data_IF_009490273766
#
_entry.id   IF_009490273766
#
_cell.length_a   1.000
_cell.length_b   1.000
_cell.length_c   1.000
_cell.angle_alpha   90.00
_cell.angle_beta   90.00
_cell.angle_gamma   90.00
#
_symmetry.space_group_name_H-M   'P 1'
#
loop_
_entity.id
_entity.type
_entity.pdbx_description
1 polymer ?
#
# COMPACT_ATOMS: atom_id res chain seq x y z
N UNK A 1 1.81 51.12 72.77
CA UNK A 1 1.15 50.44 72.42
C UNK A 1 1.30 50.77 71.19
N UNK A 2 1.78 49.74 70.32
CA UNK A 2 2.69 49.84 68.76
C UNK A 2 1.88 48.95 67.74
N UNK A 3 1.31 50.17 66.64
CA UNK A 3 0.81 49.20 65.56
C UNK A 3 1.89 49.13 64.48
N UNK A 4 2.18 47.80 64.09
CA UNK A 4 3.31 47.52 63.19
C UNK A 4 2.92 47.97 61.88
N UNK A 5 3.30 48.38 60.75
CA UNK A 5 3.15 49.02 59.43
C UNK A 5 3.71 47.70 58.41
N UNK A 6 2.55 46.86 57.92
CA UNK A 6 3.52 46.26 56.60
C UNK A 6 3.48 47.20 55.27
N UNK A 7 4.72 46.62 54.50
CA UNK A 7 4.80 47.79 53.48
C UNK A 7 4.51 46.30 52.24
N UNK A 8 3.77 46.73 51.03
CA UNK A 8 3.39 45.96 50.46
C UNK A 8 4.21 46.40 49.16
N UNK A 9 5.11 45.26 48.65
CA UNK A 9 6.10 45.31 47.89
C UNK A 9 5.32 45.35 46.89
N UNK A 10 4.81 46.20 46.39
CA UNK A 10 4.46 45.74 44.23
C UNK A 10 5.88 45.21 43.61
N UNK A 11 5.55 44.34 43.40
CA UNK A 11 6.34 43.27 42.31
C UNK A 11 5.21 43.45 41.29
N UNK A 12 6.29 44.40 40.23
CA UNK A 12 6.44 44.67 38.43
C UNK A 12 6.40 43.29 37.73
N UNK A 13 5.67 42.49 37.33
CA UNK A 13 5.51 41.02 36.59
C UNK A 13 5.96 42.03 34.93
N UNK A 14 7.08 41.96 34.88
CA UNK A 14 7.06 42.33 33.40
C UNK A 14 7.16 41.14 32.47
N UNK A 15 5.92 41.02 31.71
CA UNK A 15 5.48 39.67 30.78
C UNK A 15 6.25 40.52 29.61
N UNK A 16 7.58 39.54 29.26
CA UNK A 16 7.72 39.72 27.71
C UNK A 16 6.95 38.86 26.95
N UNK A 17 5.91 39.66 26.11
CA UNK A 17 5.44 38.84 25.22
C UNK A 17 7.15 38.41 23.96
N UNK A 18 7.36 37.81 24.28
CA UNK A 18 7.87 36.57 22.76
C UNK A 18 7.15 36.89 22.02
N UNK A 19 6.97 37.56 20.98
CA UNK A 19 6.46 37.70 19.85
C UNK A 19 7.41 36.14 18.97
N UNK A 20 6.50 34.90 19.05
CA UNK A 20 7.20 33.80 18.32
C UNK A 20 6.40 34.18 16.89
N UNK A 21 7.54 34.25 16.00
CA UNK A 21 6.94 34.85 14.67
C UNK A 21 6.75 33.57 14.07
N UNK A 22 5.78 33.27 13.87
CA UNK A 22 4.30 32.44 12.83
C UNK A 22 5.05 32.67 11.92
N UNK A 23 6.28 31.19 11.54
CA UNK A 23 6.48 31.58 10.11
C UNK A 23 5.51 30.44 9.58
N UNK A 24 4.90 32.02 8.42
CA UNK A 24 3.73 31.49 7.56
C UNK A 24 4.57 30.79 6.89
N UNK A 25 4.12 29.30 7.00
CA UNK A 25 4.30 28.31 6.07
C UNK A 25 3.52 28.96 4.36
N UNK A 26 4.66 29.77 3.42
CA UNK A 26 4.95 29.60 2.25
C UNK A 26 3.75 28.55 1.67
N UNK A 27 2.78 28.66 0.85
CA UNK A 27 2.29 27.80 -0.18
C UNK A 27 3.51 27.39 -1.12
N UNK A 28 3.09 26.00 -1.52
CA UNK A 28 4.51 25.66 -2.80
C UNK A 28 3.71 25.84 -4.06
N UNK A 29 4.46 26.79 -4.78
CA UNK A 29 4.44 26.53 -6.12
C UNK A 29 4.64 25.82 -7.31
N UNK A 30 3.75 25.34 -8.06
CA UNK A 30 3.80 24.42 -9.10
C UNK A 30 3.48 24.87 -10.06
N UNK A 31 4.57 24.90 -11.09
CA UNK A 31 4.75 25.46 -12.92
C UNK A 31 3.92 24.64 -13.67
N UNK A 32 3.02 24.57 -14.66
CA UNK A 32 2.56 23.26 -15.31
C UNK A 32 2.99 23.61 -16.60
N UNK A 33 3.39 22.58 -17.63
CA UNK A 33 3.67 22.71 -18.99
C UNK A 33 2.84 23.91 -20.14
N UNK A 34 1.63 23.80 -19.59
CA UNK A 34 0.45 24.51 -20.46
C UNK A 34 0.41 25.95 -20.04
N UNK A 35 1.96 26.45 -19.03
CA UNK A 35 2.20 28.14 -18.54
C UNK A 35 1.18 28.40 -16.99
N UNK A 36 -0.48 27.15 -16.63
CA UNK A 36 -0.98 27.31 -15.59
C UNK A 36 0.38 27.69 -14.21
N UNK A 37 -0.01 28.02 -13.01
CA UNK A 37 0.59 27.88 -11.96
C UNK A 37 -0.51 27.57 -11.09
N UNK A 38 -0.13 26.46 -10.15
CA UNK A 38 -1.00 26.26 -8.43
C UNK A 38 -0.30 26.31 -7.11
N UNK A 39 -0.63 27.01 -6.33
CA UNK A 39 -0.43 26.72 -5.19
C UNK A 39 -1.22 26.08 -3.79
N UNK A 40 0.01 25.41 -3.26
CA UNK A 40 -0.79 24.48 -2.41
C UNK A 40 0.44 23.79 -1.49
N UNK A 41 0.01 22.92 -0.93
CA UNK A 41 1.32 22.09 0.18
C UNK A 41 1.79 20.66 -1.05
N UNK A 42 2.57 20.25 -1.12
CA UNK A 42 3.16 19.19 -1.47
C UNK A 42 2.88 18.59 -0.87
N UNK A 43 2.36 17.14 -0.86
CA UNK A 43 2.25 16.06 0.01
C UNK A 43 2.61 14.80 -0.18
N UNK A 44 2.60 14.03 -2.00
CA UNK A 44 2.88 12.95 -2.75
C UNK A 44 3.24 13.34 -3.85
N UNK A 45 4.56 12.52 -4.02
CA UNK A 45 4.79 11.94 -5.31
C UNK A 45 5.21 10.68 -5.71
N UNK A 46 3.62 9.59 -6.22
CA UNK A 46 3.87 8.59 -6.34
C UNK A 46 3.35 7.87 -7.62
N UNK A 47 3.50 6.62 -8.45
CA UNK A 47 3.25 6.05 -9.45
C UNK A 47 3.18 7.55 -10.61
N UNK A 48 3.84 8.35 -10.58
CA UNK A 48 3.68 9.93 -11.71
C UNK A 48 2.41 10.42 -11.34
N UNK A 49 1.93 10.53 -10.19
CA UNK A 49 0.67 11.68 -9.76
C UNK A 49 1.79 12.30 -8.89
N UNK A 50 1.81 13.85 -9.06
CA UNK A 50 1.38 14.70 -7.79
C UNK A 50 0.47 14.97 -7.30
N UNK A 51 0.61 14.96 -5.42
CA UNK A 51 -0.92 15.34 -4.63
C UNK A 51 -0.36 16.25 -4.53
N UNK A 52 -1.39 17.53 -3.91
CA UNK A 52 -1.04 19.06 -3.80
C UNK A 52 -2.18 19.15 -2.32
N UNK A 53 -2.55 19.84 -1.42
CA UNK A 53 -3.31 20.10 -0.65
C UNK A 53 -3.54 21.60 -0.75
N UNK A 54 -4.59 22.16 -1.11
CA UNK A 54 -4.90 23.46 -0.98
C UNK A 54 -5.98 23.66 -0.67
N UNK A 55 -5.97 25.12 0.22
CA UNK A 55 -7.40 26.01 0.46
C UNK A 55 -8.48 26.07 0.24
N UNK A 56 -8.89 26.05 -0.66
CA UNK A 56 -9.74 26.32 -1.78
C UNK A 56 -10.49 25.04 -2.42
N UNK A 57 -9.72 24.03 -3.02
CA UNK A 57 -10.05 22.93 -3.82
C UNK A 57 -9.88 21.41 -2.71
N UNK A 58 -9.25 21.28 -1.81
CA UNK A 58 -8.83 20.52 -1.31
C UNK A 58 -7.63 20.00 -1.60
N UNK A 59 -7.68 18.24 -1.81
CA UNK A 59 -6.70 17.74 -1.93
C UNK A 59 -7.02 17.20 -3.90
N UNK A 60 -5.39 17.87 -4.91
CA UNK A 60 -5.26 18.33 -6.07
C UNK A 60 -5.00 17.06 -6.71
N UNK A 61 -5.25 16.24 -8.04
CA UNK A 61 -3.92 15.38 -8.24
C UNK A 61 -3.92 15.92 -9.60
N UNK A 62 -2.16 15.60 -10.19
CA UNK A 62 -1.40 16.55 -10.97
C UNK A 62 -0.88 14.90 -11.61
N UNK A 63 -1.05 14.89 -13.09
CA UNK A 63 -0.09 14.34 -13.83
C UNK A 63 1.27 14.93 -13.62
N UNK A 64 2.23 13.92 -13.07
CA UNK A 64 3.67 14.20 -12.84
C UNK A 64 4.75 14.97 -14.28
N UNK A 65 3.94 14.21 -15.31
CA UNK A 65 4.53 14.68 -17.22
C UNK A 65 3.93 16.07 -17.46
N UNK A 66 3.05 16.75 -16.80
CA UNK A 66 2.18 18.06 -16.92
C UNK A 66 3.22 18.88 -16.17
N UNK A 67 4.02 18.51 -15.34
CA UNK A 67 4.96 19.64 -14.51
C UNK A 67 6.14 20.06 -14.86
N UNK A 68 5.98 21.64 -15.48
CA UNK A 68 7.33 22.15 -15.42
C UNK A 68 8.51 22.10 -14.89
N UNK A 69 8.07 22.43 -13.29
CA UNK A 69 8.63 22.64 -12.11
C UNK A 69 7.68 23.26 -11.06
N UNK A 70 8.72 23.36 -9.98
CA UNK A 70 7.88 23.69 -8.61
C UNK A 70 9.43 24.02 -7.56
N UNK A 71 8.44 25.29 -6.43
CA UNK A 71 9.28 25.64 -5.73
C UNK A 71 8.52 25.01 -3.92
N UNK A 72 9.51 25.10 -3.12
CA UNK A 72 8.39 24.58 -2.19
C UNK A 72 10.17 25.19 -0.61
N UNK A 73 9.59 25.72 0.44
CA UNK A 73 10.15 26.06 2.08
C UNK A 73 10.20 24.29 2.98
N UNK A 74 9.21 23.71 2.20
CA UNK A 74 9.24 22.98 2.98
C UNK A 74 10.30 21.20 3.20
N UNK A 75 10.46 20.78 3.76
CA UNK A 75 11.27 19.60 3.38
C UNK A 75 10.62 18.76 3.20
N UNK A 76 11.27 18.17 1.85
CA UNK A 76 10.92 16.74 1.09
C UNK A 76 11.63 15.86 1.04
N UNK A 77 11.50 14.55 1.25
CA UNK A 77 12.02 13.31 0.55
C UNK A 77 12.13 12.92 -0.76
N UNK A 78 13.37 13.39 -2.04
CA UNK A 78 13.42 12.74 -3.60
C UNK A 78 13.59 11.70 -3.29
N UNK A 79 13.14 10.88 -4.39
CA UNK A 79 13.86 9.39 -4.90
C UNK A 79 13.62 9.68 -6.24
N UNK A 80 15.31 9.30 -6.57
CA UNK A 80 15.30 9.37 -8.07
C UNK A 80 14.77 8.03 -8.58
N UNK A 81 15.10 6.61 -7.89
CA UNK A 81 14.96 5.51 -8.05
C UNK A 81 14.24 4.93 -7.09
N UNK A 82 13.20 4.24 -7.41
CA UNK A 82 12.47 3.58 -6.88
C UNK A 82 13.05 1.80 -5.76
N UNK A 83 12.37 2.11 -4.53
CA UNK A 83 12.92 1.21 -3.65
C UNK A 83 14.56 1.92 -2.95
N UNK A 84 14.89 2.98 -3.86
CA UNK A 84 16.37 3.66 -2.71
C UNK A 84 15.81 4.48 -2.02
N UNK A 85 17.20 4.47 -0.87
CA UNK A 85 16.71 5.81 0.13
C UNK A 85 16.32 7.16 -0.90
N UNK A 86 15.56 8.01 -0.05
CA UNK A 86 15.41 9.28 -0.64
C UNK A 86 15.92 9.71 0.15
N UNK A 87 16.32 11.43 -0.82
CA UNK A 87 17.50 12.02 -0.14
C UNK A 87 16.46 13.39 0.57
N UNK A 88 17.20 13.73 1.54
CA UNK A 88 16.17 14.89 2.18
C UNK A 88 16.57 16.48 1.61
N UNK A 89 15.77 17.02 1.44
CA UNK A 89 15.90 18.42 0.64
C UNK A 89 15.15 19.34 1.54
N UNK A 90 15.93 20.28 2.51
CA UNK A 90 15.29 21.32 3.35
C UNK A 90 14.59 22.28 2.74
N UNK A 91 14.20 22.42 1.31
CA UNK A 91 13.95 23.61 0.40
C UNK A 91 14.37 23.36 -1.41
N UNK A 92 13.25 23.20 -1.80
CA UNK A 92 13.63 23.57 -3.11
C UNK A 92 13.14 24.84 -4.15
N UNK A 93 14.01 24.87 -5.35
CA UNK A 93 14.33 25.67 -5.66
C UNK A 93 13.74 25.49 -7.45
N UNK A 94 12.62 26.42 -8.37
CA UNK A 94 12.06 25.97 -9.56
C UNK A 94 13.07 26.06 -10.15
N UNK A 95 13.79 25.34 -11.41
CA UNK A 95 14.84 25.38 -12.14
C UNK A 95 14.31 25.53 -13.58
N UNK A 96 15.20 25.30 -14.69
CA UNK A 96 14.56 25.54 -16.13
C UNK A 96 14.57 23.52 -16.81
N UNK A 97 13.76 24.00 -17.95
CA UNK A 97 14.32 22.38 -18.34
C UNK A 97 13.68 20.99 -17.86
N UNK A 98 12.48 21.45 -17.25
CA UNK A 98 11.56 20.92 -16.43
C UNK A 98 12.94 20.19 -15.36
N UNK A 99 13.68 21.15 -14.37
CA UNK A 99 14.00 20.75 -13.69
C UNK A 99 14.09 21.21 -12.19
N UNK A 100 14.46 21.08 -10.99
CA UNK A 100 14.67 21.71 -9.65
C UNK A 100 15.92 21.98 -9.60
N UNK A 101 16.09 23.01 -8.34
CA UNK A 101 17.82 23.09 -7.71
C UNK A 101 17.24 23.17 -6.49
N UNK A 102 17.91 22.17 -5.84
CA UNK A 102 18.00 21.81 -4.52
C UNK A 102 19.16 21.45 -3.85
N UNK A 103 19.55 21.78 -2.60
CA UNK A 103 20.46 21.64 -1.83
C UNK A 103 20.44 20.11 -1.11
N UNK A 104 21.13 19.44 -0.78
CA UNK A 104 20.78 18.23 -0.07
C UNK A 104 20.99 18.11 1.73
N UNK A 105 20.38 17.29 2.24
CA UNK A 105 20.59 17.43 3.91
C UNK A 105 21.41 16.47 3.79
N UNK A 106 23.08 15.96 3.79
CA UNK A 106 23.95 15.04 3.65
C UNK A 106 24.53 15.14 5.41
N UNK A 107 24.67 14.62 6.02
CA UNK A 107 24.99 14.64 7.12
C UNK A 107 26.40 15.08 7.57
N UNK A 108 27.11 15.05 6.68
CA UNK A 108 28.51 14.88 6.68
C UNK A 108 29.69 15.87 5.44
N UNK A 109 28.73 16.11 4.77
CA UNK A 109 29.32 16.63 3.51
C UNK A 109 28.56 18.41 2.83
N UNK A 110 29.41 19.87 3.01
CA UNK A 110 28.78 20.37 2.26
C UNK A 110 28.49 20.31 0.74
N UNK A 111 27.79 19.62 0.41
CA UNK A 111 27.32 19.60 -1.25
C UNK A 111 26.59 20.60 -1.52
N UNK A 112 27.27 21.41 -2.45
CA UNK A 112 26.39 22.39 -3.21
C UNK A 112 24.70 22.05 -3.63
N UNK A 113 24.33 23.44 -4.00
CA UNK A 113 22.97 23.27 -5.09
C UNK A 113 23.34 22.11 -5.89
N UNK A 114 22.18 21.31 -6.08
CA UNK A 114 22.14 19.99 -7.30
C UNK A 114 20.93 20.72 -8.18
N UNK A 115 21.27 20.25 -9.32
CA UNK A 115 20.30 20.47 -10.22
C UNK A 115 19.61 19.00 -10.68
N UNK A 116 17.96 18.48 -10.13
CA UNK A 116 17.87 17.44 -10.42
C UNK A 116 16.45 17.39 -11.29
N UNK A 117 16.30 16.89 -12.79
CA UNK A 117 15.78 15.92 -13.39
C UNK A 117 14.13 15.68 -12.98
N UNK A 118 12.87 16.47 -13.68
CA UNK A 118 11.96 15.79 -12.88
C UNK A 118 11.48 13.99 -13.25
N UNK A 119 12.02 13.95 -14.47
CA UNK A 119 12.37 12.75 -15.53
C UNK A 119 12.48 11.58 -14.26
N UNK A 120 13.85 11.79 -13.48
CA UNK A 120 14.76 10.91 -12.62
C UNK A 120 14.04 10.73 -11.33
N UNK A 121 13.18 11.56 -11.17
CA UNK A 121 12.11 11.84 -9.45
C UNK A 121 11.36 11.21 -10.01
N UNK A 122 11.23 9.50 -8.76
CA UNK A 122 10.23 8.92 -8.97
C UNK A 122 8.87 8.58 -7.90
N UNK A 123 9.78 9.37 -6.57
CA UNK A 123 8.30 9.59 -5.54
C UNK A 123 9.26 11.15 -5.15
N UNK A 124 8.55 11.72 -4.29
CA UNK A 124 8.53 12.60 -3.26
C UNK A 124 7.76 12.53 -2.19
N UNK A 125 8.20 12.51 -0.82
CA UNK A 125 7.55 12.38 0.30
C UNK A 125 7.63 13.11 1.79
N UNK A 126 7.06 13.41 2.64
CA UNK A 126 7.09 14.11 3.44
C UNK A 126 7.31 13.53 5.03
N UNK A 127 8.38 13.99 4.99
CA UNK A 127 9.32 12.81 6.23
C UNK A 127 8.72 12.77 7.29
N UNK A 128 8.11 11.04 7.96
CA UNK A 128 7.19 11.35 8.86
C UNK A 128 8.25 10.82 10.48
N UNK A 129 7.45 11.25 11.19
CA UNK A 129 8.48 11.04 12.53
C UNK A 129 9.15 9.64 13.01
N UNK A 130 8.77 8.82 12.24
CA UNK A 130 8.80 7.42 13.04
C UNK A 130 9.98 6.65 11.28
N UNK A 131 9.29 7.20 10.55
CA UNK A 131 9.61 5.98 9.12
C UNK A 131 9.89 7.32 8.37
N UNK A 132 11.01 7.17 7.54
CA UNK A 132 11.39 8.06 6.96
C UNK A 132 10.96 7.51 5.25
N UNK A 133 10.80 8.14 4.23
CA UNK A 133 10.31 7.95 3.23
C UNK A 133 9.43 7.09 2.94
N UNK A 134 8.31 7.38 3.73
CA UNK A 134 7.15 6.08 3.89
C UNK A 134 5.92 6.25 3.43
N UNK A 135 5.87 5.54 2.52
CA UNK A 135 3.96 5.54 1.22
C UNK A 135 3.71 4.25 1.75
N UNK A 136 2.44 4.69 2.09
CA UNK A 136 1.10 3.99 2.82
C UNK A 136 0.14 3.63 1.51
N UNK A 137 -0.38 2.78 0.72
CA UNK A 137 -1.44 2.97 0.20
C UNK A 137 -2.11 1.41 0.37
N UNK A 138 -3.80 1.32 -0.22
CA UNK A 138 -4.36 0.13 0.57
C UNK A 138 -5.88 0.56 -0.04
N UNK A 139 -6.89 -0.43 0.04
CA UNK A 139 -7.91 -0.73 -0.19
C UNK A 139 -8.84 -1.61 0.88
N UNK A 140 -9.75 -1.46 1.10
CA UNK A 140 -10.71 -2.14 1.65
C UNK A 140 -12.05 -2.60 0.86
N UNK A 141 -12.45 -3.47 0.94
CA UNK A 141 -13.87 -3.83 -0.20
C UNK A 141 -14.66 -5.11 0.48
N UNK A 142 -15.89 -4.19 0.59
CA UNK A 142 -16.97 -4.85 0.84
C UNK A 142 -18.16 -5.68 -0.10
N UNK A 143 -18.77 -6.68 -0.36
CA UNK A 143 -19.91 -7.33 -1.09
C UNK A 143 -20.68 -7.79 -0.38
N UNK A 144 -22.00 -8.05 -0.50
CA UNK A 144 -22.94 -9.01 -0.24
C UNK A 144 -23.95 -8.95 -1.82
N UNK A 145 -24.37 -10.37 -1.44
CA UNK A 145 -25.43 -11.28 -2.50
C UNK A 145 -26.41 -11.48 -1.68
N UNK A 146 -27.23 -11.70 -1.97
CA UNK A 146 -28.34 -11.80 -1.71
C UNK A 146 -29.62 -12.59 -2.53
N UNK A 147 -29.83 -13.78 -3.11
CA UNK A 147 -30.44 -14.37 -3.68
C UNK A 147 -31.66 -15.08 -2.57
N UNK A 148 -33.10 -14.66 -3.23
CA UNK A 148 -34.27 -15.37 -2.87
C UNK A 148 -35.23 -16.12 -3.91
N UNK A 149 -34.87 -17.57 -4.00
CA UNK A 149 -35.86 -18.36 -5.00
C UNK A 149 -36.29 -19.78 -4.47
N UNK A 150 -36.32 -20.96 -4.79
CA UNK A 150 -36.61 -22.12 -4.26
C UNK A 150 -35.65 -22.42 -3.20
N UNK A 151 -33.85 -21.70 -3.45
CA UNK A 151 -33.13 -22.24 -1.99
C UNK A 151 -32.90 -20.35 -1.86
N UNK A 152 -32.73 -19.95 -0.47
CA UNK A 152 -32.17 -18.77 -0.04
C UNK A 152 -30.95 -18.79 0.10
N UNK A 153 -30.08 -17.96 -0.53
CA UNK A 153 -28.59 -18.00 -0.54
C UNK A 153 -28.09 -16.36 -0.37
N UNK A 154 -27.30 -16.59 0.81
CA UNK A 154 -26.70 -15.03 1.23
C UNK A 154 -25.09 -15.08 1.12
N UNK A 155 -24.26 -14.15 0.41
CA UNK A 155 -22.88 -13.77 0.54
C UNK A 155 -22.20 -12.96 0.55
N UNK A 156 -21.33 -12.67 2.23
CA UNK A 156 -20.87 -11.86 2.75
C UNK A 156 -19.52 -11.92 2.50
N UNK A 157 -18.76 -10.68 1.61
CA UNK A 157 -17.08 -10.72 1.26
C UNK A 157 -17.05 -9.54 2.28
N UNK A 158 -15.87 -9.67 2.51
CA UNK A 158 -14.71 -8.63 2.85
C UNK A 158 -13.34 -8.75 2.55
N UNK A 159 -12.56 -7.81 2.27
CA UNK A 159 -10.84 -7.81 1.97
C UNK A 159 -10.23 -6.37 2.40
N UNK A 160 -9.35 -6.94 3.00
CA UNK A 160 -8.26 -5.71 3.15
C UNK A 160 -6.95 -5.75 2.28
N UNK A 161 -6.47 -5.09 1.52
CA UNK A 161 -5.12 -5.02 0.69
C UNK A 161 -4.03 -3.69 1.10
N UNK A 162 -3.47 -3.74 1.85
CA UNK A 162 -2.53 -2.99 2.16
C UNK A 162 -0.89 -2.83 1.71
N UNK A 163 0.10 -1.69 1.33
CA UNK A 163 1.19 -2.08 1.39
C UNK A 163 1.56 -0.48 1.90
N UNK A 164 2.86 -0.81 2.45
CA UNK A 164 3.54 -0.01 3.06
C UNK A 164 5.29 0.29 2.56
N UNK A 165 5.65 1.64 1.64
CA UNK A 165 7.00 1.28 1.49
C UNK A 165 7.56 2.19 2.39
N UNK A 166 9.25 1.80 2.38
CA UNK A 166 10.41 2.87 2.68
C UNK A 166 11.49 2.39 2.56
N UNK A 167 12.25 3.10 1.50
CA UNK A 167 13.79 2.84 1.29
C UNK A 167 13.43 1.35 0.14
N UNK A 168 14.29 0.32 0.86
CA UNK A 168 14.32 -1.13 0.17
C UNK A 168 13.44 -1.89 0.73
N UNK A 169 12.34 -1.37 1.57
CA UNK A 169 11.70 -2.06 1.94
C UNK A 169 9.79 -2.03 1.60
N UNK A 170 9.20 -3.52 1.34
CA UNK A 170 7.66 -3.11 1.42
C UNK A 170 7.12 -4.65 1.83
N UNK A 171 6.16 -3.90 2.52
CA UNK A 171 5.25 -4.57 3.50
C UNK A 171 4.03 -4.84 2.65
N UNK A 172 3.33 -6.23 3.12
CA UNK A 172 2.18 -5.92 1.84
C UNK A 172 1.31 -7.12 3.56
N UNK A 173 0.05 -6.03 3.56
CA UNK A 173 -1.04 -7.53 4.30
C UNK A 173 -2.26 -7.03 3.43
N UNK A 174 -2.62 -8.42 3.30
CA UNK A 174 -3.30 -8.69 3.23
C UNK A 174 -4.51 -10.00 3.80
N UNK A 175 -5.89 -9.24 4.06
CA UNK A 175 -6.90 -10.21 4.72
C UNK A 175 -8.07 -10.23 4.16
N UNK A 176 -8.94 -11.23 4.34
CA UNK A 176 -9.98 -11.85 3.98
C UNK A 176 -11.10 -12.52 4.67
N UNK A 177 -12.04 -12.06 4.26
CA UNK A 177 -13.33 -12.91 5.34
C UNK A 177 -14.58 -13.43 4.36
N UNK A 178 -14.98 -14.73 4.27
CA UNK A 178 -15.80 -14.62 3.16
C UNK A 178 -17.10 -15.19 3.99
N UNK A 179 -18.12 -15.62 3.57
CA UNK A 179 -19.65 -16.35 4.75
C UNK A 179 -20.67 -16.37 3.57
N UNK A 180 -20.82 -17.61 3.48
CA UNK A 180 -21.75 -18.09 2.36
C UNK A 180 -22.78 -19.01 3.10
N UNK A 181 -24.03 -18.68 2.84
CA UNK A 181 -25.41 -19.56 3.71
C UNK A 181 -26.33 -19.84 2.58
N UNK A 182 -26.77 -20.97 2.33
CA UNK A 182 -27.56 -21.55 2.15
C UNK A 182 -29.09 -21.99 2.86
N UNK A 183 -30.25 -21.67 2.98
CA UNK A 183 -31.30 -21.48 3.69
C UNK A 183 -31.09 -21.34 5.17
N UNK A 184 -30.60 -20.31 5.19
CA UNK A 184 -29.60 -19.84 6.68
C UNK A 184 -28.94 -21.17 7.36
N UNK A 185 -28.42 -21.92 7.09
CA UNK A 185 -27.05 -22.32 6.76
C UNK A 185 -25.72 -22.23 6.74
N UNK A 186 -24.33 -22.13 7.56
CA UNK A 186 -23.56 -21.85 6.81
C UNK A 186 -22.69 -22.96 5.57
N UNK A 187 -23.03 -22.40 4.86
CA UNK A 187 -22.26 -23.09 3.19
C UNK A 187 -20.72 -22.96 3.24
N UNK A 188 -20.07 -21.86 3.11
CA UNK A 188 -19.01 -21.84 3.43
C UNK A 188 -18.65 -20.27 4.50
N UNK A 189 -17.44 -20.81 5.19
CA UNK A 189 -17.19 -19.77 6.16
C UNK A 189 -15.53 -19.67 6.11
N UNK A 190 -14.66 -19.05 5.68
CA UNK A 190 -13.82 -19.43 5.83
C UNK A 190 -12.83 -17.56 6.54
N UNK A 191 -11.72 -17.26 6.68
CA UNK A 191 -10.74 -16.71 7.26
C UNK A 191 -9.68 -16.59 6.55
N UNK A 192 -8.57 -15.77 6.09
CA UNK A 192 -7.46 -15.73 5.49
C UNK A 192 -6.60 -14.55 5.68
N UNK A 193 -5.52 -14.51 6.14
CA UNK A 193 -4.41 -12.75 5.96
C UNK A 193 -3.07 -13.69 5.52
N UNK A 194 -2.62 -12.74 5.02
CA UNK A 194 -1.15 -12.89 4.74
C UNK A 194 -0.25 -11.65 5.44
N UNK A 195 0.45 -12.06 5.66
CA UNK A 195 1.97 -10.84 5.74
C UNK A 195 2.78 -10.87 4.56
N UNK A 196 3.56 -10.08 3.89
CA UNK A 196 4.51 -10.48 3.38
C UNK A 196 5.42 -9.12 3.77
N UNK A 197 6.89 -9.33 3.64
CA UNK A 197 7.88 -8.29 3.38
C UNK A 197 8.87 -8.60 2.54
N UNK A 198 9.00 -7.61 1.75
CA UNK A 198 9.87 -7.66 1.03
C UNK A 198 11.38 -6.98 0.91
N UNK A 199 12.07 -7.51 0.64
CA UNK A 199 13.60 -6.30 0.58
C UNK A 199 14.18 -6.53 -0.72
N UNK A 200 13.95 -5.04 -1.36
CA UNK A 200 14.87 -5.24 -2.52
C UNK A 200 16.23 -4.85 -2.29
N UNK A 201 16.76 -5.78 -3.17
CA UNK A 201 18.56 -5.73 -3.35
C UNK A 201 18.76 -4.77 -4.35
N UNK A 202 17.92 -4.68 -5.63
CA UNK A 202 17.91 -3.54 -7.03
C UNK A 202 16.57 -2.63 -7.21
N UNK A 203 16.15 -2.34 -8.01
CA UNK A 203 14.78 -1.86 -8.85
C UNK A 203 14.09 -3.43 -9.28
N UNK A 204 14.74 -4.44 -9.42
CA UNK A 204 13.81 -5.44 -10.17
C UNK A 204 13.79 -6.60 -8.84
N UNK A 205 15.32 -6.87 -8.12
CA UNK A 205 15.19 -8.44 -7.47
C UNK A 205 15.04 -7.93 -6.18
N UNK A 206 13.93 -8.74 -5.39
CA UNK A 206 13.78 -9.01 -3.90
C UNK A 206 13.87 -10.22 -3.35
N UNK A 207 14.00 -10.38 -1.79
CA UNK A 207 13.88 -11.44 -1.56
C UNK A 207 12.38 -11.12 -0.70
N UNK A 208 11.36 -11.74 -0.64
CA UNK A 208 10.41 -12.29 0.37
C UNK A 208 10.68 -12.99 1.85
N UNK A 209 9.94 -12.57 2.23
CA UNK A 209 9.71 -13.45 3.46
C UNK A 209 7.81 -13.60 3.58
N UNK A 210 7.34 -14.52 3.72
CA UNK A 210 6.00 -14.51 3.75
C UNK A 210 5.95 -15.39 5.03
N UNK A 211 4.13 -14.72 5.72
CA UNK A 211 3.57 -15.53 6.73
C UNK A 211 2.01 -15.99 5.93
N UNK A 212 1.55 -17.08 6.22
CA UNK A 212 -0.31 -17.08 5.61
C UNK A 212 -0.90 -17.46 6.46
N UNK A 213 -2.22 -17.39 7.16
CA UNK A 213 -3.02 -18.25 8.07
C UNK A 213 -4.33 -18.22 7.31
N UNK A 214 -4.73 -19.44 7.11
CA UNK A 214 -5.75 -19.41 6.77
C UNK A 214 -6.65 -20.68 7.81
N UNK A 215 -8.22 -20.25 8.54
CA UNK A 215 -8.80 -20.66 9.07
C UNK A 215 -10.43 -20.99 8.17
N UNK A 216 -10.92 -22.37 8.09
CA UNK A 216 -11.90 -22.60 7.79
C UNK A 216 -12.81 -23.16 8.39
N UNK A 217 -14.28 -23.30 8.58
CA UNK A 217 -15.02 -23.60 9.37
C UNK A 217 -15.73 -24.69 8.88
N UNK A 218 -15.82 -24.79 7.63
CA UNK A 218 -16.71 -26.16 6.85
C UNK A 218 -16.04 -27.13 6.30
N UNK A 219 -14.66 -26.27 5.62
CA UNK A 219 -13.89 -27.31 4.77
C UNK A 219 -12.87 -28.51 5.85
N UNK A 220 -12.16 -29.33 4.97
CA UNK A 220 -12.02 -30.61 5.46
C UNK A 220 -10.93 -29.95 6.00
N UNK A 221 -9.52 -28.90 5.22
CA UNK A 221 -8.93 -28.37 6.09
C UNK A 221 -9.19 -27.30 6.94
N UNK A 222 -8.79 -27.35 8.32
CA UNK A 222 -9.23 -26.43 8.97
C UNK A 222 -9.05 -25.26 9.22
N UNK A 223 -7.43 -25.86 9.37
CA UNK A 223 -6.43 -24.40 9.11
C UNK A 223 -5.43 -24.95 8.42
N UNK A 224 -4.87 -24.08 7.67
CA UNK A 224 -3.61 -23.76 6.78
C UNK A 224 -2.40 -22.72 7.03
N UNK A 225 -1.46 -23.06 7.94
CA UNK A 225 0.01 -21.92 7.97
C UNK A 225 0.63 -22.22 7.10
N UNK A 226 1.24 -21.46 6.99
CA UNK A 226 2.54 -21.41 5.86
C UNK A 226 3.50 -20.22 6.00
N UNK A 227 4.85 -21.04 6.19
CA UNK A 227 5.94 -19.80 6.22
C UNK A 227 6.90 -20.05 5.06
N UNK A 228 6.78 -19.06 4.31
CA UNK A 228 7.26 -19.04 3.27
C UNK A 228 9.05 -17.77 2.52
N UNK A 229 10.02 -18.42 1.87
CA UNK A 229 10.48 -18.05 1.55
C UNK A 229 11.64 -17.71 0.07
N UNK A 230 11.55 -16.68 -0.15
CA UNK A 230 12.36 -16.83 -1.59
C UNK A 230 12.45 -15.65 -2.56
N UNK A 231 13.30 -16.06 -3.95
CA UNK A 231 13.38 -14.11 -4.62
C UNK A 231 12.19 -14.32 -5.22
N UNK A 232 12.22 -12.90 -5.65
CA UNK A 232 11.31 -12.13 -6.96
C UNK A 232 11.52 -11.23 -7.20
N UNK A 233 11.02 -11.24 -8.66
CA UNK A 233 11.61 -10.38 -10.13
C UNK A 233 10.65 -8.88 -10.04
N UNK A 234 10.28 -8.05 -9.79
CA UNK A 234 9.55 -6.73 -10.17
C UNK A 234 10.29 -6.56 -12.01
N UNK A 235 9.18 -7.21 -12.90
CA UNK A 235 9.15 -6.76 -14.30
C UNK A 235 8.68 -5.38 -14.73
N UNK A 236 8.31 -4.35 -14.17
CA UNK A 236 8.01 -3.33 -13.95
C UNK A 236 6.93 -2.75 -12.84
N UNK A 237 6.92 -1.51 -11.87
CA UNK A 237 6.03 -0.93 -11.13
C UNK A 237 6.04 0.07 -11.64
N UNK A 238 4.90 1.21 -12.32
CA UNK A 238 5.00 2.20 -13.26
C UNK A 238 3.28 2.82 -12.77
N UNK A 239 3.79 3.91 -13.32
CA UNK A 239 1.99 4.77 -13.26
C UNK A 239 0.97 3.96 -13.77
N UNK A 240 1.18 3.39 -14.57
CA UNK A 240 -0.12 1.91 -15.67
C UNK A 240 0.03 1.32 -14.82
N UNK A 241 0.97 0.46 -13.73
CA UNK A 241 0.35 -0.88 -12.86
C UNK A 241 1.74 -1.54 -12.66
N UNK A 242 1.85 -2.78 -12.51
CA UNK A 242 3.07 -3.71 -11.73
C UNK A 242 2.80 -4.94 -12.28
N UNK A 243 3.72 -5.80 -12.35
CA UNK A 243 4.18 -7.01 -12.37
C UNK A 243 5.05 -7.66 -11.73
N UNK A 244 5.27 -8.80 -10.89
CA UNK A 244 5.98 -9.24 -10.42
C UNK A 244 5.86 -10.60 -10.21
N UNK A 245 6.79 -11.48 -10.18
CA UNK A 245 6.70 -13.07 -10.01
C UNK A 245 7.83 -13.54 -9.01
N UNK A 246 7.41 -14.36 -7.68
CA UNK A 246 8.00 -14.61 -6.44
C UNK A 246 8.30 -16.04 -6.67
N UNK A 247 9.53 -16.51 -6.51
CA UNK A 247 9.31 -18.21 -6.79
C UNK A 247 9.84 -18.54 -4.69
N UNK A 248 9.03 -19.21 -4.29
CA UNK A 248 8.88 -19.22 -2.80
C UNK A 248 9.06 -20.97 -2.30
N UNK A 249 10.20 -20.93 -1.33
CA UNK A 249 9.96 -22.47 -0.62
C UNK A 249 9.23 -22.30 0.74
N UNK A 250 8.34 -23.44 0.83
CA UNK A 250 7.15 -23.02 1.92
C UNK A 250 7.19 -24.13 2.71
N UNK A 251 7.32 -23.95 4.07
CA UNK A 251 6.59 -24.94 5.10
C UNK A 251 5.30 -24.01 5.16
N UNK A 252 4.57 -25.73 5.57
CA UNK A 252 3.59 -25.28 5.35
C UNK A 252 2.78 -26.77 6.49
N UNK A 253 1.90 -26.46 7.44
CA UNK A 253 1.17 -27.22 8.19
C UNK A 253 -0.66 -27.02 7.80
N UNK A 254 -0.78 -28.19 7.31
CA UNK A 254 -2.25 -28.53 7.30
C UNK A 254 -3.05 -28.77 8.69
N UNK A 255 -4.01 -28.55 9.31
CA UNK A 255 -4.76 -28.97 10.11
C UNK A 255 -6.44 -29.40 9.85
N UNK A 256 -6.06 -30.50 9.88
CA UNK A 256 -7.70 -31.61 9.45
C UNK A 256 -9.20 -31.53 10.41
N UNK A 257 -9.88 -31.57 10.36
CA UNK A 257 -10.98 -31.50 11.46
C UNK A 257 -10.89 -32.84 11.85
N UNK A 258 -10.95 -34.14 11.45
CA UNK A 258 -11.27 -35.34 11.97
C UNK A 258 -9.81 -36.38 12.04
N UNK A 259 -8.69 -35.83 11.25
CA UNK A 259 -7.42 -36.71 10.61
C UNK A 259 -6.10 -36.14 11.89
N UNK A 260 -6.01 -35.24 12.89
CA UNK A 260 -5.01 -34.23 13.00
C UNK A 260 -4.16 -33.38 12.38
N UNK A 261 -2.64 -33.51 11.90
CA UNK A 261 -2.30 -32.07 11.08
C UNK A 261 -0.83 -33.04 10.71
N UNK A 262 -1.22 -32.30 9.24
CA UNK A 262 0.19 -32.73 8.14
C UNK A 262 1.46 -31.31 8.53
N UNK A 263 2.75 -31.72 8.11
CA UNK A 263 3.38 -30.97 8.10
C UNK A 263 4.29 -31.09 7.29
N UNK A 264 4.59 -30.22 6.07
CA UNK A 264 5.48 -30.55 4.53
C UNK A 264 5.78 -29.60 4.29
N UNK A 265 6.82 -29.74 3.32
CA UNK A 265 7.77 -28.58 2.10
C UNK A 265 6.98 -28.53 1.03
N UNK A 266 6.63 -27.04 0.52
CA UNK A 266 6.36 -26.88 -0.54
C UNK A 266 7.44 -25.96 -1.60
N UNK A 267 7.54 -26.41 -2.84
CA UNK A 267 7.32 -24.75 -3.65
C UNK A 267 6.68 -24.78 -4.77
N UNK A 268 6.78 -23.00 -4.75
CA UNK A 268 5.64 -22.33 -5.49
C UNK A 268 6.17 -20.92 -6.24
N UNK A 269 5.13 -20.63 -6.85
CA UNK A 269 5.37 -19.27 -7.73
C UNK A 269 4.12 -18.37 -7.87
N UNK A 270 4.59 -17.47 -7.36
CA UNK A 270 3.24 -16.29 -7.02
C UNK A 270 3.99 -15.39 -8.02
N UNK A 271 2.66 -14.63 -8.72
CA UNK A 271 2.22 -13.71 -9.31
C UNK A 271 1.48 -12.44 -9.22
N UNK A 272 1.88 -11.24 -9.14
CA UNK A 272 0.74 -10.47 -8.97
C UNK A 272 0.88 -9.16 -9.72
N UNK A 273 0.09 -9.00 -10.97
CA UNK A 273 -0.26 -7.72 -11.57
C UNK A 273 -1.37 -7.15 -11.65
N UNK A 274 -1.03 -5.90 -12.10
CA UNK A 274 -2.21 -5.33 -12.32
C UNK A 274 -1.79 -3.90 -13.24
N UNK A 275 -2.78 -3.29 -13.98
CA UNK A 275 -2.91 -2.19 -15.42
C UNK A 275 -3.63 -1.96 -14.44
N UNK A 276 -3.66 -0.19 -15.13
CA UNK A 276 -4.45 0.66 -15.07
C UNK A 276 -4.54 0.92 -16.23
N UNK A 277 -6.05 1.31 -17.01
CA UNK A 277 -6.63 1.46 -17.68
C UNK A 277 -7.55 2.58 -18.03
N UNK A 278 -8.15 3.23 -19.26
CA UNK A 278 -8.81 4.44 -18.99
C UNK A 278 -8.38 5.79 -18.87
N UNK A 279 -7.55 6.45 -18.48
CA UNK A 279 -7.19 7.45 -17.46
C UNK A 279 -7.10 7.05 -16.57
N UNK A 280 -6.98 5.70 -15.81
CA UNK A 280 -6.50 5.06 -14.72
C UNK A 280 -8.21 4.82 -14.13
N UNK A 281 -9.25 5.18 -14.86
CA UNK A 281 -10.06 4.50 -14.47
C UNK A 281 -10.86 3.43 -14.18
N UNK A 282 -10.56 2.59 -14.43
CA UNK A 282 -10.65 1.01 -14.89
C UNK A 282 -9.06 0.14 -14.05
N UNK A 283 -8.81 -0.33 -13.42
CA UNK A 283 -7.49 -1.36 -12.96
C UNK A 283 -8.27 -2.74 -13.38
N UNK A 284 -7.36 -2.70 -13.93
CA UNK A 284 -7.30 -4.55 -14.31
C UNK A 284 -6.62 -5.49 -13.13
N UNK A 285 -6.78 -6.31 -12.39
CA UNK A 285 -5.64 -7.27 -11.82
C UNK A 285 -5.84 -8.93 -11.47
N UNK A 286 -4.63 -9.53 -11.45
CA UNK A 286 -4.46 -10.49 -11.12
C UNK A 286 -3.61 -10.95 -10.46
N UNK A 287 -3.94 -12.35 -9.20
CA UNK A 287 -2.98 -12.57 -8.14
C UNK A 287 -3.13 -14.05 -8.28
N UNK A 288 -2.26 -14.69 -7.91
CA UNK A 288 -1.80 -15.83 -7.25
C UNK A 288 -0.80 -17.26 -7.17
N UNK A 289 -0.86 -17.91 -6.66
CA UNK A 289 0.06 -19.31 -6.93
C UNK A 289 -0.16 -20.34 -6.79
N UNK A 290 0.74 -20.83 -7.88
CA UNK A 290 0.66 -22.45 -8.67
C UNK A 290 1.89 -22.91 -7.66
N UNK A 291 1.37 -24.04 -6.37
CA UNK A 291 2.40 -24.69 -6.20
C UNK A 291 2.22 -26.15 -5.58
N UNK A 292 3.21 -26.68 -5.30
CA UNK A 292 3.51 -28.49 -5.27
C UNK A 292 4.39 -28.90 -4.11
N UNK A 293 4.07 -29.86 -3.68
CA UNK A 293 4.36 -30.11 -2.22
C UNK A 293 5.52 -31.04 -2.69
N UNK A 294 6.73 -31.07 -1.54
CA UNK A 294 7.57 -32.06 -2.56
C UNK A 294 7.66 -33.52 -1.79
N UNK A 295 6.36 -33.88 -1.03
CA UNK A 295 5.68 -34.97 -0.93
C UNK A 295 4.62 -35.45 -1.56
N UNK A 296 3.92 -36.16 -1.01
CA UNK A 296 2.39 -36.65 -1.66
C UNK A 296 0.96 -35.83 -0.81
N UNK A 297 2.02 -35.29 0.11
CA UNK A 297 0.57 -34.81 1.32
C UNK A 297 -0.25 -33.61 -0.45
N UNK A 298 0.22 -32.43 -0.41
CA UNK A 298 -0.80 -31.69 -1.77
C UNK A 298 0.39 -31.27 -3.20
N UNK A 299 0.23 -32.95 -3.56
CA UNK A 299 0.41 -32.86 -5.17
C UNK A 299 0.27 -31.50 -5.77
N UNK A 300 -1.03 -30.56 -5.56
CA UNK A 300 -1.27 -29.75 -6.41
C UNK A 300 -1.93 -28.40 -5.67
N UNK A 301 -1.35 -27.15 -6.08
CA UNK A 301 -2.05 -26.35 -5.13
C UNK A 301 -1.96 -24.68 -5.94
N UNK A 302 -3.61 -24.48 -6.38
CA UNK A 302 -3.19 -23.13 -6.82
C UNK A 302 -4.57 -22.33 -6.20
N UNK A 303 -4.17 -20.87 -6.23
CA UNK A 303 -4.84 -19.83 -5.42
C UNK A 303 -4.82 -18.81 -6.50
N UNK A 304 -5.89 -18.51 -7.25
CA UNK A 304 -5.73 -17.38 -7.85
C UNK A 304 -7.47 -16.30 -8.20
N UNK A 305 -6.64 -15.22 -8.18
CA UNK A 305 -7.37 -14.47 -8.45
C UNK A 305 -7.98 -13.28 -9.81
N UNK A 306 -8.59 -12.94 -10.15
CA UNK A 306 -8.67 -11.85 -11.20
C UNK A 306 -10.09 -10.69 -10.73
N UNK A 307 -9.54 -9.83 -11.31
CA UNK A 307 -10.61 -8.86 -11.49
C UNK A 307 -10.40 -7.19 -11.94
N UNK A 308 -11.77 -6.63 -11.50
CA UNK A 308 -11.61 -5.59 -12.63
C UNK A 308 -12.18 -4.35 -11.39
N UNK A 309 -11.73 -3.40 -10.86
CA UNK A 309 -11.93 -2.22 -9.80
C UNK A 309 -12.32 -0.95 -10.93
N UNK A 310 -13.15 -0.44 -10.96
CA UNK A 310 -13.65 0.55 -11.35
C UNK A 310 -13.97 2.04 -10.00
N UNK A 311 -12.60 3.14 -10.54
CA UNK A 311 -12.51 4.57 -9.49
C UNK A 311 -14.04 5.21 -10.38
N UNK A 312 -14.69 5.58 -8.64
CA UNK A 312 -15.82 6.28 -9.04
C UNK A 312 -15.26 7.50 -8.38
N UNK A 313 -14.52 7.61 -7.51
CA UNK A 313 -13.92 9.12 -7.09
C UNK A 313 -12.21 8.38 -6.22
N UNK A 314 -11.58 9.77 -6.41
CA UNK A 314 -10.21 9.30 -5.87
C UNK A 314 -10.34 8.38 -4.35
N UNK A 315 -11.25 8.43 -3.78
CA UNK A 315 -11.30 7.27 -2.54
C UNK A 315 -12.22 6.08 -2.41
N UNK A 316 -13.14 6.30 -3.67
CA UNK A 316 -14.23 5.27 -3.89
C UNK A 316 -13.86 4.15 -5.18
N UNK A 317 -14.29 3.15 -5.13
CA UNK A 317 -14.06 2.24 -6.00
C UNK A 317 -15.59 0.91 -5.91
N UNK A 318 -15.73 0.60 -7.35
CA UNK A 318 -16.62 -0.69 -7.37
C UNK A 318 -15.62 -2.07 -7.89
N UNK A 319 -15.60 -2.69 -7.48
CA UNK A 319 -14.78 -3.79 -7.51
C UNK A 319 -15.77 -5.21 -8.45
N UNK A 320 -15.24 -5.90 -9.11
CA UNK A 320 -15.74 -7.46 -9.34
C UNK A 320 -14.66 -8.56 -9.75
N UNK A 321 -14.72 -9.33 -9.43
CA UNK A 321 -13.46 -10.16 -8.69
C UNK A 321 -14.36 -11.77 -8.93
N UNK A 322 -13.38 -12.58 -9.73
CA UNK A 322 -13.41 -14.08 -9.56
C UNK A 322 -12.31 -14.59 -8.65
N UNK A 323 -12.33 -15.55 -7.90
CA UNK A 323 -11.36 -16.31 -7.23
C UNK A 323 -11.43 -17.79 -7.06
N UNK A 324 -10.00 -18.29 -7.54
CA UNK A 324 -10.56 -20.08 -7.58
C UNK A 324 -9.26 -20.48 -6.91
N UNK A 325 -9.56 -21.54 -5.64
CA UNK A 325 -8.72 -21.92 -4.94
C UNK A 325 -9.18 -23.91 -5.19
N UNK A 326 -7.85 -24.59 -5.56
CA UNK A 326 -7.74 -25.72 -5.71
C UNK A 326 -6.83 -26.18 -4.91
N UNK A 327 -6.83 -26.94 -4.32
CA UNK A 327 -6.35 -27.80 -3.57
C UNK A 327 -6.04 -29.15 -3.15
N UNK A 328 -5.35 -30.14 -4.23
CA UNK A 328 -5.47 -31.64 -3.82
C UNK A 328 -4.86 -31.99 -2.71
N UNK A 329 -4.99 -32.85 -1.90
CA UNK A 329 -4.83 -33.35 -0.50
C UNK A 329 -5.17 -34.60 -0.29
N UNK A 330 -4.40 -35.62 0.21
CA UNK A 330 -4.49 -37.08 0.76
C UNK A 330 -5.96 -36.97 1.46
N UNK A 331 -6.25 -35.67 2.28
CA UNK A 331 -7.22 -36.10 3.39
C UNK A 331 -7.92 -35.29 2.80
N UNK A 332 -8.63 -34.80 1.43
CA UNK A 332 -9.51 -34.58 0.97
C UNK A 332 -9.07 -33.05 0.52
N UNK A 333 -9.64 -32.64 -1.20
CA UNK A 333 -9.33 -31.83 -1.78
C UNK A 333 -10.15 -30.55 -1.17
N UNK A 334 -9.88 -28.92 -1.67
CA UNK A 334 -10.71 -28.41 -1.74
C UNK A 334 -10.76 -27.82 -3.10
N UNK A 335 -11.56 -27.35 -3.35
CA UNK A 335 -12.22 -26.63 -5.08
C UNK A 335 -12.90 -25.53 -5.10
N UNK A 336 -12.78 -24.43 -4.75
CA UNK A 336 -13.70 -23.25 -4.46
C UNK A 336 -13.92 -22.17 -5.42
N UNK A 337 -14.73 -21.72 -6.02
CA UNK A 337 -14.75 -20.75 -6.86
C UNK A 337 -15.63 -19.06 -6.57
N UNK A 338 -15.44 -18.36 -6.15
CA UNK A 338 -16.03 -17.36 -5.15
C UNK A 338 -16.01 -16.25 -6.82
N UNK A 339 -16.97 -16.03 -7.07
CA UNK A 339 -17.53 -14.38 -7.43
C UNK A 339 -17.86 -13.24 -6.24
N UNK A 340 -17.02 -12.29 -6.82
CA UNK A 340 -17.64 -11.37 -5.40
C UNK A 340 -17.85 -9.94 -6.64
N UNK A 341 -18.56 -8.97 -6.20
CA UNK A 341 -19.25 -8.11 -6.34
C UNK A 341 -19.12 -7.13 -4.57
N UNK A 342 -18.21 -5.76 -5.25
CA UNK A 342 -18.25 -5.14 -3.86
C UNK A 342 -17.84 -3.91 -4.18
N UNK A 343 -18.19 -2.95 -3.05
CA UNK A 343 -17.73 -1.47 -3.07
C UNK A 343 -16.28 -1.24 -2.19
N UNK A 344 -15.79 -0.49 -2.63
CA UNK A 344 -14.61 -0.19 -2.03
C UNK A 344 -14.35 1.45 -1.29
N UNK A 345 -13.01 1.45 -0.62
CA UNK A 345 -12.17 2.74 0.38
C UNK A 345 -11.00 2.26 -0.33
N UNK A 346 -10.16 3.63 -1.31
CA UNK A 346 -8.48 3.19 -1.06
C UNK A 346 -8.25 4.93 -0.63
N UNK A 347 -7.02 4.51 -0.23
CA UNK A 347 -6.11 5.40 0.23
C UNK A 347 -4.62 5.53 -0.65
#
# INVERSE_FOLDING_TARGET
MTLSKYAISSLSLVIALATTGIAQSRADTIWLTNGDQLSGKITLLDGGKLFITTDYAGSITISWDKVKTFETNQALIIQEARYREGVLYPAIKAGENRAIVATPSISNEATGPQTLQLSDITAIVVQKPLVKDFIWKGNIDAGMAHKKSSTETENYDASLSTQARHGTWRHNIDARFHLAKEDNVDSTRNAAGEYALDKFVDEHWFWQGRYQYKRDWIESIKINRSFGLGPGYQFWDNDLGAFSLTSLVNSQTFIYRDVGEDNFYSGGIKWAYNRYLFSKTIEAFTNGELGRSFDATAPLSLKAEAGLRFKLTDWSSMSMRVARTRIESDQGDVNDTLYTMGIGVGW
#
